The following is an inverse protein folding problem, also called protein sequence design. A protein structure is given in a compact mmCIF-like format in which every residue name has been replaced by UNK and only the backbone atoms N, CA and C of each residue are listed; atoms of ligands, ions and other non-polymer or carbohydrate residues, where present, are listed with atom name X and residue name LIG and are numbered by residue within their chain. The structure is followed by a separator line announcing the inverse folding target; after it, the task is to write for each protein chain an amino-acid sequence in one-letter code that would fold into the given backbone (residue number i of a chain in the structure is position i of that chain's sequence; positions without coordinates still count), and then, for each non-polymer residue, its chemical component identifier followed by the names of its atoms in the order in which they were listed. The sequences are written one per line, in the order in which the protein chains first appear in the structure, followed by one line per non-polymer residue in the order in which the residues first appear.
data_IF_821058346928
#
_entry.id   IF_821058346928
#
_cell.length_a   1.000
_cell.length_b   1.000
_cell.length_c   1.000
_cell.angle_alpha   90.00
_cell.angle_beta   90.00
_cell.angle_gamma   90.00
#
_symmetry.space_group_name_H-M   'P 1'
#
loop_
_entity.id
_entity.type
_entity.pdbx_description
1 polymer ?
#
# COMPACT_ATOMS: atom_id res chain seq x y z
N UNK A 1 -13.57 25.12 -15.68
CA UNK A 1 -13.29 24.12 -15.56
C UNK A 1 -13.78 24.43 -13.30
N UNK A 2 -14.41 24.20 -13.62
CA UNK A 2 -15.47 24.72 -12.33
C UNK A 2 -15.12 23.88 -10.88
N UNK A 3 -14.73 25.02 -9.74
CA UNK A 3 -13.81 24.08 -8.70
C UNK A 3 -14.35 23.06 -8.08
N UNK A 4 -14.05 21.81 -8.39
CA UNK A 4 -14.34 20.65 -7.69
C UNK A 4 -14.30 20.78 -6.29
N UNK A 5 -15.54 21.68 -5.46
CA UNK A 5 -15.25 21.54 -4.09
C UNK A 5 -14.96 20.34 -3.23
N UNK A 6 -13.85 19.57 -2.95
CA UNK A 6 -14.27 18.09 -2.35
C UNK A 6 -14.85 18.60 -0.53
N UNK A 7 -15.12 16.99 -0.36
CA UNK A 7 -16.11 17.16 0.94
C UNK A 7 -14.73 16.71 1.99
N UNK A 8 -15.54 17.39 2.97
CA UNK A 8 -14.31 16.92 4.26
C UNK A 8 -14.07 15.28 4.60
N UNK A 9 -14.86 14.52 4.25
CA UNK A 9 -14.41 13.70 4.06
C UNK A 9 -13.15 13.10 3.07
N UNK A 10 -12.72 13.46 2.14
CA UNK A 10 -12.20 13.22 0.79
C UNK A 10 -10.84 14.15 1.02
N UNK A 11 -10.78 15.70 1.99
CA UNK A 11 -9.56 15.88 2.64
C UNK A 11 -9.16 15.38 3.71
N UNK A 12 -10.17 14.92 4.95
CA UNK A 12 -9.08 13.97 5.78
C UNK A 12 -8.50 12.84 5.00
N UNK A 13 -9.18 12.42 4.06
CA UNK A 13 -8.32 10.65 3.01
C UNK A 13 -6.82 11.47 2.37
N UNK A 14 -7.02 12.60 1.81
CA UNK A 14 -5.95 13.08 1.59
C UNK A 14 -4.96 13.76 2.38
N UNK A 15 -5.38 14.14 3.39
CA UNK A 15 -4.35 14.56 5.02
C UNK A 15 -3.65 12.95 4.92
N UNK A 16 -4.58 12.41 5.28
CA UNK A 16 -4.20 10.96 5.86
C UNK A 16 -2.76 10.63 5.06
N UNK A 17 -3.37 10.44 3.62
CA UNK A 17 -2.29 10.00 2.16
C UNK A 17 -0.95 10.64 2.46
N UNK A 18 -0.76 11.40 2.78
CA UNK A 18 0.20 12.42 3.06
C UNK A 18 0.52 12.25 4.63
N UNK A 19 0.49 11.90 5.45
CA UNK A 19 0.81 11.38 6.85
C UNK A 19 -0.50 10.14 7.40
N UNK A 20 0.20 8.83 7.09
CA UNK A 20 -1.33 8.01 7.78
C UNK A 20 -1.54 8.01 9.49
N UNK A 21 -0.24 8.64 9.92
CA UNK A 21 -0.28 8.63 11.15
C UNK A 21 -0.59 9.76 11.90
N UNK A 22 -0.90 11.19 11.02
CA UNK A 22 -1.23 11.94 11.59
C UNK A 22 -2.40 12.26 12.65
N UNK A 23 -2.33 12.99 13.88
CA UNK A 23 -3.03 13.60 14.51
C UNK A 23 -4.49 14.48 14.02
N UNK A 24 -5.34 13.83 14.73
CA UNK A 24 -6.74 14.56 14.18
C UNK A 24 -6.57 16.20 14.59
N UNK A 25 -5.83 16.59 15.41
CA UNK A 25 -5.65 18.19 15.71
C UNK A 25 -5.12 18.93 14.05
N UNK A 26 -4.03 18.19 14.24
CA UNK A 26 -2.91 18.57 12.86
C UNK A 26 -3.59 18.57 11.60
N UNK A 27 -4.59 17.32 11.49
CA UNK A 27 -5.23 17.76 10.14
C UNK A 27 -6.05 19.12 10.46
N UNK A 28 -6.88 18.90 11.56
CA UNK A 28 -7.74 20.27 12.04
C UNK A 28 -7.67 21.15 11.59
N UNK A 29 -6.36 21.77 11.88
CA UNK A 29 -5.62 22.89 12.13
C UNK A 29 -4.86 22.87 10.75
N UNK A 30 -4.58 22.16 9.75
CA UNK A 30 -4.13 22.20 8.27
C UNK A 30 -5.22 22.48 7.51
N UNK A 31 -6.45 21.92 7.55
CA UNK A 31 -7.54 22.14 6.73
C UNK A 31 -8.42 23.74 7.01
N UNK A 32 -8.23 23.95 8.52
CA UNK A 32 -8.64 25.18 8.86
C UNK A 32 -10.34 24.84 9.20
N UNK A 33 -10.50 23.40 10.26
CA UNK A 33 -11.65 22.57 10.18
C UNK A 33 -11.77 22.39 11.83
N UNK A 34 -13.15 22.71 11.82
CA UNK A 34 -12.97 21.90 13.55
C UNK A 34 -12.34 20.85 13.57
N UNK A 35 -11.68 20.34 15.11
CA UNK A 35 -10.81 19.17 15.33
C UNK A 35 -12.56 18.48 16.11
N UNK A 36 -13.57 18.42 16.28
CA UNK A 36 -14.51 17.93 16.63
C UNK A 36 -15.35 16.98 15.32
N UNK A 37 -15.15 17.89 14.42
CA UNK A 37 -15.71 17.48 13.04
C UNK A 37 -14.63 16.58 12.39
N UNK A 38 -13.48 16.55 12.34
CA UNK A 38 -12.46 15.68 11.51
C UNK A 38 -12.23 14.91 12.62
N UNK A 39 -11.88 14.79 13.68
CA UNK A 39 -12.61 13.35 14.70
C UNK A 39 -13.30 12.58 14.13
N UNK A 40 -14.76 13.21 14.46
CA UNK A 40 -15.56 12.68 13.81
C UNK A 40 -15.75 11.78 12.63
N UNK A 41 -15.11 12.23 11.58
CA UNK A 41 -15.44 11.81 10.34
C UNK A 41 -13.98 10.98 10.15
N UNK A 42 -13.10 11.23 10.83
CA UNK A 42 -11.50 10.79 10.43
C UNK A 42 -11.97 8.88 11.19
N UNK A 43 -12.46 9.23 12.06
CA UNK A 43 -12.87 7.69 12.94
C UNK A 43 -14.37 6.97 11.66
N UNK A 44 -15.01 7.73 11.75
CA UNK A 44 -15.73 6.50 10.69
C UNK A 44 -15.24 6.36 9.34
N UNK A 45 -14.53 7.02 8.92
CA UNK A 45 -13.96 6.64 7.76
C UNK A 45 -13.06 5.54 7.88
N UNK A 46 -12.42 5.33 9.07
CA UNK A 46 -11.56 4.22 8.96
C UNK A 46 -12.51 2.91 9.96
N UNK A 47 -13.63 3.14 10.84
CA UNK A 47 -13.99 2.18 11.12
C UNK A 47 -15.33 1.70 9.80
N UNK A 48 -15.65 2.16 8.92
CA UNK A 48 -16.31 1.85 7.93
C UNK A 48 -15.39 0.67 6.81
N UNK A 49 -13.96 0.73 7.06
CA UNK A 49 -13.60 0.14 6.17
C UNK A 49 -12.91 1.03 4.77
N UNK A 50 -13.68 1.96 4.43
CA UNK A 50 -13.68 2.89 3.24
C UNK A 50 -12.04 2.86 3.45
N UNK A 51 -11.28 3.16 4.56
CA UNK A 51 -9.73 4.05 4.73
C UNK A 51 -9.41 2.64 5.13
N UNK A 52 -8.26 2.38 4.88
CA UNK A 52 -7.45 1.73 5.86
C UNK A 52 -5.92 2.54 6.09
N UNK A 53 -5.24 2.50 7.57
CA UNK A 53 -3.65 2.61 7.10
C UNK A 53 -3.23 1.24 7.70
N UNK A 54 -1.89 1.03 6.87
CA UNK A 54 -1.46 -0.34 6.57
C UNK A 54 0.18 -0.08 6.61
N UNK A 55 0.95 -0.60 7.17
CA UNK A 55 2.37 -0.76 6.85
C UNK A 55 2.64 -1.45 5.96
N UNK A 56 3.39 -1.50 4.91
CA UNK A 56 3.57 -1.96 3.89
C UNK A 56 5.58 -2.70 3.91
N UNK A 57 5.70 -3.84 3.95
CA UNK A 57 7.29 -4.13 4.55
C UNK A 57 8.05 -3.92 3.08
N UNK A 58 9.07 -3.08 2.68
CA UNK A 58 9.52 -3.13 1.93
C UNK A 58 10.62 -4.06 2.01
N UNK A 59 10.43 -5.41 0.79
CA UNK A 59 11.51 -6.60 1.02
C UNK A 59 11.91 -7.17 -0.43
N UNK A 60 13.17 -6.95 -0.62
CA UNK A 60 14.03 -7.40 -1.99
C UNK A 60 12.93 -7.42 -3.31
N UNK A 61 13.29 -8.11 -4.21
CA UNK A 61 12.03 -8.50 -5.48
C UNK A 61 11.22 -8.33 -5.44
N UNK A 62 10.34 -8.19 -6.43
CA UNK A 62 8.69 -7.94 -6.59
C UNK A 62 8.04 -9.10 -7.64
N UNK A 63 7.50 -9.53 -7.66
CA UNK A 63 6.74 -10.29 -8.61
C UNK A 63 5.19 -9.60 -9.12
N UNK A 64 5.05 -9.89 -10.25
CA UNK A 64 3.44 -9.20 -10.39
C UNK A 64 3.17 -10.29 -11.38
N UNK A 65 2.39 -11.25 -10.55
CA UNK A 65 1.39 -12.16 -10.76
C UNK A 65 -0.28 -12.16 -11.57
N UNK A 66 -0.18 -12.39 -12.35
CA UNK A 66 -1.66 -12.80 -13.08
C UNK A 66 -2.10 -14.27 -13.08
N UNK A 67 -3.18 -14.32 -12.72
CA UNK A 67 -3.79 -15.41 -12.80
C UNK A 67 -5.41 -15.61 -13.68
N UNK A 68 -5.08 -17.04 -14.00
CA UNK A 68 -6.49 -17.20 -14.77
C UNK A 68 -7.21 -18.17 -13.37
N UNK A 69 -8.25 -18.14 -13.38
CA UNK A 69 -9.39 -18.86 -12.65
C UNK A 69 -10.17 -19.82 -13.30
N UNK A 70 -10.91 -21.03 -12.81
CA UNK A 70 -12.20 -21.50 -13.32
C UNK A 70 -13.18 -20.74 -12.89
N UNK A 71 -14.16 -20.92 -13.85
CA UNK A 71 -15.31 -20.23 -13.67
C UNK A 71 -16.33 -20.24 -12.20
N UNK A 72 -16.33 -18.58 -11.33
CA UNK A 72 -17.15 -18.66 -10.56
C UNK A 72 -15.94 -18.92 -8.66
N UNK A 73 -14.52 -19.07 -9.16
CA UNK A 73 -13.84 -19.26 -8.12
C UNK A 73 -12.87 -17.98 -8.30
N UNK A 74 -12.90 -17.15 -8.85
CA UNK A 74 -11.84 -15.90 -8.17
C UNK A 74 -11.85 -15.43 -7.38
N UNK A 75 -12.99 -14.87 -6.67
CA UNK A 75 -12.73 -14.31 -5.59
C UNK A 75 -12.43 -15.41 -4.79
N UNK A 76 -12.02 -16.64 -4.56
CA UNK A 76 -11.58 -17.55 -3.56
C UNK A 76 -9.79 -17.40 -3.92
N UNK A 77 -9.45 -17.48 -5.41
CA UNK A 77 -8.18 -17.65 -5.14
C UNK A 77 -7.60 -16.19 -5.07
N UNK A 78 -8.50 -14.92 -5.24
CA UNK A 78 -8.00 -13.76 -5.07
C UNK A 78 -7.71 -13.46 -3.80
N UNK A 79 -8.64 -14.19 -2.72
CA UNK A 79 -8.91 -13.90 -1.13
C UNK A 79 -7.36 -14.98 -0.55
N UNK A 80 -7.08 -15.87 -1.27
CA UNK A 80 -6.28 -16.76 -0.79
C UNK A 80 -5.02 -15.94 -1.18
N UNK A 81 -4.86 -15.67 -2.34
CA UNK A 81 -3.91 -14.66 -2.16
C UNK A 81 -3.27 -13.22 -1.45
N UNK A 82 -4.22 -12.39 -1.47
CA UNK A 82 -4.43 -11.39 -0.41
C UNK A 82 -4.16 -11.88 0.96
N UNK A 83 -4.22 -13.41 1.83
CA UNK A 83 -4.31 -13.73 3.20
C UNK A 83 -2.82 -14.31 2.93
N UNK A 84 -1.58 -14.21 1.92
CA UNK A 84 -0.68 -14.50 1.74
C UNK A 84 0.01 -13.44 3.05
N UNK A 85 1.19 -13.15 3.70
CA UNK A 85 2.43 -12.26 3.91
C UNK A 85 2.70 -11.74 2.93
N UNK A 86 3.44 -11.99 1.89
CA UNK A 86 4.26 -11.50 1.04
C UNK A 86 3.06 -11.13 -0.07
N UNK A 87 2.12 -11.17 -0.08
CA UNK A 87 1.39 -10.12 -1.06
C UNK A 87 1.24 -8.57 -1.01
N UNK A 88 1.21 -7.61 -1.27
CA UNK A 88 1.71 -6.31 -1.21
C UNK A 88 -0.40 -6.04 -1.78
N UNK A 89 -1.07 -6.35 -2.68
CA UNK A 89 -1.91 -6.44 -3.56
C UNK A 89 -2.65 -7.34 -4.18
N UNK A 90 -3.89 -7.49 -4.04
CA UNK A 90 -4.63 -8.16 -5.51
C UNK A 90 -5.80 -7.69 -5.35
N UNK A 91 -6.05 -7.40 -6.80
CA UNK A 91 -6.95 -6.86 -7.96
C UNK A 91 -8.05 -7.79 -8.64
N UNK A 92 -9.01 -8.15 -8.22
CA UNK A 92 -10.18 -8.66 -9.18
C UNK A 92 -10.46 -8.20 -10.74
N UNK A 93 -9.72 -8.73 -11.61
CA UNK A 93 -10.29 -7.74 -12.79
C UNK A 93 -11.45 -8.07 -14.05
N UNK A 94 -11.65 -7.56 -14.70
CA UNK A 94 -12.31 -7.78 -16.26
C UNK A 94 -11.92 -7.74 -17.21
N UNK A 95 -11.20 -8.75 -17.85
CA UNK A 95 -10.58 -9.32 -19.12
C UNK A 95 -9.45 -10.42 -19.11
N UNK A 96 -8.64 -10.23 -19.66
CA UNK A 96 -8.00 -11.88 -19.97
C UNK A 96 -7.28 -12.20 -18.96
N UNK A 97 -7.13 -11.58 -17.81
CA UNK A 97 -6.31 -12.38 -16.17
C UNK A 97 -8.35 -12.48 -15.73
N UNK A 98 -8.26 -12.91 -14.68
CA UNK A 98 -9.21 -13.15 -13.94
C UNK A 98 -9.15 -12.11 -12.38
N UNK A 99 -7.24 -12.10 -12.18
CA UNK A 99 -7.28 -11.23 -10.47
C UNK A 99 -5.53 -11.11 -11.19
N UNK A 100 -4.95 -10.08 -10.93
CA UNK A 100 -3.75 -9.78 -10.61
C UNK A 100 -3.22 -9.59 -9.08
N UNK A 101 -2.02 -9.87 -9.12
CA UNK A 101 -1.06 -9.72 -7.40
C UNK A 101 0.13 -9.33 -7.86
N UNK A 102 0.39 -8.09 -6.87
CA UNK A 102 1.76 -8.30 -6.72
C UNK A 102 2.28 -8.96 -5.56
N UNK A 103 3.65 -9.53 -5.39
CA UNK A 103 3.58 -10.83 -4.56
C UNK A 103 5.82 -10.65 -4.23
N UNK A 104 5.95 -10.14 -3.07
CA UNK A 104 7.26 -9.35 -2.42
C UNK A 104 8.14 -11.35 -2.93
N UNK A 105 8.92 -11.86 -3.53
CA UNK A 105 9.85 -12.49 -3.72
C UNK A 105 11.05 -12.12 -4.12
N UNK A 106 12.33 -13.07 -2.88
CA UNK A 106 13.55 -12.77 -3.40
C UNK A 106 13.63 -13.75 -5.00
N UNK A 107 14.75 -13.99 -5.59
CA UNK A 107 15.14 -14.14 -6.71
C UNK A 107 15.36 -16.01 -7.07
N UNK A 108 15.96 -15.90 -5.28
CA UNK A 108 15.89 -17.64 -5.22
C UNK A 108 14.79 -18.22 -5.39
N UNK A 109 13.80 -17.60 -4.29
CA UNK A 109 12.54 -18.06 -4.12
C UNK A 109 11.37 -18.00 -5.20
N UNK A 110 11.61 -17.47 -6.45
CA UNK A 110 10.82 -17.26 -7.44
C UNK A 110 10.59 -18.99 -7.81
N UNK A 111 11.52 -19.52 -8.37
CA UNK A 111 11.04 -20.69 -8.59
C UNK A 111 9.69 -21.67 -8.09
N UNK A 112 10.15 -21.40 -6.62
CA UNK A 112 9.19 -22.15 -5.51
C UNK A 112 7.68 -22.37 -5.81
N UNK A 113 7.35 -20.37 -5.88
CA UNK A 113 6.33 -19.72 -5.67
C UNK A 113 5.68 -19.93 -6.89
N UNK A 114 6.25 -19.90 -8.64
CA UNK A 114 6.07 -20.03 -9.18
C UNK A 114 5.52 -21.93 -9.78
N UNK A 115 6.37 -22.65 -9.71
CA UNK A 115 5.84 -24.49 -9.38
C UNK A 115 4.91 -24.69 -8.77
N UNK A 116 4.99 -24.60 -7.44
CA UNK A 116 4.84 -25.05 -6.01
C UNK A 116 3.33 -24.44 -5.67
N UNK A 117 3.49 -22.64 -5.35
CA UNK A 117 2.15 -21.97 -4.89
C UNK A 117 1.61 -21.70 -5.76
N UNK A 118 1.81 -21.13 -6.84
CA UNK A 118 0.55 -20.64 -7.44
C UNK A 118 -0.42 -21.63 -8.04
N UNK A 119 0.37 -22.51 -8.43
CA UNK A 119 -0.28 -24.32 -8.89
C UNK A 119 -1.05 -24.44 -7.67
N UNK A 120 -0.83 -24.42 -6.44
CA UNK A 120 -1.37 -24.91 -5.39
C UNK A 120 -2.77 -23.97 -4.77
N UNK A 121 -2.73 -22.41 -5.43
CA UNK A 121 -3.63 -22.23 -5.10
C UNK A 121 -5.16 -22.42 -5.45
N UNK A 122 -6.38 -22.71 -5.13
CA UNK A 122 -7.93 -22.51 -5.22
C UNK A 122 -8.06 -22.23 -6.10
N UNK A 123 -8.91 -23.08 -7.36
CA UNK A 123 -9.15 -22.62 -8.40
C UNK A 123 -8.53 -21.60 -9.79
N UNK A 124 -6.92 -21.92 -9.49
CA UNK A 124 -6.01 -20.88 -10.42
C UNK A 124 -6.00 -22.48 -11.73
N UNK A 125 -5.84 -22.06 -12.79
CA UNK A 125 -6.04 -22.85 -14.26
C UNK A 125 -4.85 -22.55 -15.01
N UNK A 126 -4.48 -21.08 -14.44
CA UNK A 126 -2.92 -20.38 -15.15
C UNK A 126 -2.71 -19.62 -14.69
N UNK A 127 -1.47 -19.11 -14.34
CA UNK A 127 -0.64 -17.90 -13.82
C UNK A 127 0.57 -17.29 -15.12
N UNK A 128 0.72 -16.08 -14.83
CA UNK A 128 2.18 -15.73 -15.62
C UNK A 128 2.96 -14.61 -14.04
N UNK A 129 3.89 -14.85 -14.45
CA UNK A 129 4.62 -14.18 -13.28
C UNK A 129 5.83 -13.58 -14.05
N UNK A 130 5.96 -12.26 -13.89
CA UNK A 130 6.72 -10.77 -14.37
C UNK A 130 7.29 -10.50 -12.93
N UNK A 131 8.62 -10.31 -12.73
CA UNK A 131 9.43 -9.84 -11.90
C UNK A 131 9.45 -8.09 -12.37
N UNK A 132 9.35 -7.76 -11.23
CA UNK A 132 9.38 -6.33 -11.58
C UNK A 132 10.96 -5.97 -11.33
N UNK A 133 11.48 -5.34 -12.15
CA UNK A 133 13.09 -5.22 -12.34
C UNK A 133 13.05 -3.31 -12.09
N UNK A 134 12.88 -2.70 -12.19
CA UNK A 134 12.21 -0.93 -12.00
C UNK A 134 10.45 -0.69 -12.23
N UNK A 135 10.48 -0.02 -10.74
CA UNK A 135 9.73 1.19 -10.18
C UNK A 135 10.00 2.40 -10.70
N UNK A 136 8.63 3.08 -12.02
CA UNK A 136 8.63 4.22 -11.95
C UNK A 136 7.79 5.24 -11.67
N UNK A 137 6.42 4.49 -11.14
CA UNK A 137 5.56 5.18 -9.89
C UNK A 137 5.31 4.18 -9.51
N UNK A 138 4.29 4.58 -8.25
CA UNK A 138 3.86 3.39 -7.55
C UNK A 138 2.63 3.97 -6.60
N UNK A 139 1.56 2.82 -6.53
CA UNK A 139 0.12 3.67 -6.10
C UNK A 139 0.50 4.14 -4.94
N UNK A 140 1.74 4.28 -4.12
CA UNK A 140 1.98 5.23 -2.95
C UNK A 140 1.92 6.46 -3.31
N UNK A 141 2.38 7.08 -4.71
CA UNK A 141 2.36 8.22 -5.12
C UNK A 141 1.22 8.74 -5.80
N UNK A 142 0.06 8.41 -5.76
CA UNK A 142 -1.53 8.12 -6.26
C UNK A 142 -1.78 9.00 -4.74
N UNK A 143 -2.06 10.47 -5.56
CA UNK A 143 -3.34 11.72 -4.85
C UNK A 143 -4.04 11.87 -5.68
N UNK A 144 -5.45 12.10 -5.35
CA UNK A 144 -6.09 12.85 -5.88
C UNK A 144 -6.78 14.46 -6.00
N UNK A 145 -5.03 14.91 -5.71
CA UNK A 145 -5.17 16.11 -5.96
C UNK A 145 -5.63 17.51 -4.82
N UNK A 146 -6.06 16.86 -3.76
CA UNK A 146 -7.22 17.74 -2.97
C UNK A 146 -6.89 18.62 -2.10
N UNK A 147 -5.49 18.25 -1.50
CA UNK A 147 -5.14 19.15 -1.27
C UNK A 147 -4.26 20.20 -1.50
N UNK A 148 -4.68 21.30 -1.00
CA UNK A 148 -3.35 22.64 -1.98
C UNK A 148 -1.31 22.34 -0.98
N UNK A 149 -0.28 22.68 -1.54
CA UNK A 149 0.66 22.58 -1.46
C UNK A 149 0.43 23.06 0.77
N UNK A 150 0.39 24.51 0.83
CA UNK A 150 0.51 24.60 2.28
C UNK A 150 -0.11 23.55 2.99
N UNK A 151 -1.45 23.44 2.67
CA UNK A 151 -2.19 22.11 3.62
C UNK A 151 -1.15 21.00 3.42
N UNK A 152 -0.66 20.20 2.21
CA UNK A 152 0.31 19.46 2.80
C UNK A 152 1.41 19.77 3.65
N UNK A 153 2.01 20.91 3.18
CA UNK A 153 3.33 21.26 4.30
C UNK A 153 3.22 21.82 5.84
N UNK A 154 1.81 21.91 5.92
CA UNK A 154 1.29 21.57 7.26
C UNK A 154 0.90 20.53 8.33
N UNK A 155 0.76 19.49 7.18
CA UNK A 155 0.61 18.48 7.52
C UNK A 155 1.61 17.25 8.07
N UNK A 156 2.81 17.94 7.14
CA UNK A 156 4.39 17.47 7.82
C UNK A 156 4.56 15.67 7.44
N UNK A 157 4.20 15.55 6.47
CA UNK A 157 4.67 13.93 6.36
C UNK A 157 6.17 13.67 5.60
N UNK A 158 6.67 12.76 6.15
CA UNK A 158 7.77 11.95 5.86
C UNK A 158 7.43 11.64 4.29
N UNK A 159 8.35 12.19 3.31
CA UNK A 159 8.18 11.84 1.88
C UNK A 159 9.04 10.04 2.10
N UNK A 160 8.40 9.51 1.37
CA UNK A 160 8.76 8.38 1.50
C UNK A 160 10.27 7.76 0.64
N UNK A 161 11.18 7.11 1.35
CA UNK A 161 12.72 7.37 0.41
C UNK A 161 12.60 7.07 -0.76
N UNK A 162 13.05 8.03 -2.14
CA UNK A 162 12.86 7.80 -3.43
C UNK A 162 13.24 6.31 -3.72
N UNK A 163 14.02 5.88 -2.90
CA UNK A 163 14.38 4.08 -3.34
C UNK A 163 13.25 3.35 -3.29
N UNK A 164 13.62 3.31 -4.33
CA UNK A 164 12.80 1.50 -4.59
C UNK A 164 13.84 0.49 -4.36
N UNK A 165 13.82 0.46 -3.34
CA UNK A 165 14.26 -0.61 -2.51
C UNK A 165 14.78 -2.23 -2.84
N UNK A 166 15.13 -2.21 -4.55
CA UNK A 166 15.52 -3.38 -5.43
C UNK A 166 16.57 -4.18 -4.43
N UNK A 167 17.38 -3.98 -3.40
CA UNK A 167 18.87 -3.76 -2.83
C UNK A 167 18.56 -4.09 -1.31
N UNK A 168 16.83 -3.82 -0.42
CA UNK A 168 16.64 -4.20 0.51
C UNK A 168 17.16 -5.98 0.68
N UNK A 169 18.11 -6.43 0.38
CA UNK A 169 18.62 -7.65 1.19
C UNK A 169 19.04 -7.45 2.95
N UNK A 170 17.76 -7.33 3.22
CA UNK A 170 17.10 -7.40 4.68
C UNK A 170 17.56 -8.79 5.04
N UNK A 171 19.16 -8.28 6.20
CA UNK A 171 19.81 -9.50 7.27
C UNK A 171 18.19 -10.45 7.75
N UNK A 172 18.56 -11.30 8.20
CA UNK A 172 16.94 -12.06 9.55
C UNK A 172 16.86 -11.14 10.42
N UNK A 173 15.75 -10.30 10.15
CA UNK A 173 14.80 -9.49 11.02
C UNK A 173 14.78 -10.28 12.21
N UNK A 174 14.92 -9.14 13.80
CA UNK A 174 14.28 -10.32 15.21
C UNK A 174 13.08 -10.64 15.16
N UNK A 175 12.92 -11.35 15.75
CA UNK A 175 11.43 -11.84 15.99
C UNK A 175 10.36 -10.64 16.89
N UNK A 176 11.23 -9.38 17.61
CA UNK A 176 10.41 -8.33 17.88
C UNK A 176 9.35 -7.52 16.52
N UNK A 177 10.97 -7.53 15.87
CA UNK A 177 10.53 -6.49 14.60
C UNK A 177 9.38 -7.23 13.90
N UNK A 178 10.00 -8.48 13.97
CA UNK A 178 8.33 -9.12 12.69
C UNK A 178 7.22 -9.25 13.25
N UNK A 179 7.21 -8.93 14.94
CA UNK A 179 6.31 -8.97 15.62
C UNK A 179 5.03 -7.49 15.21
N UNK A 180 5.94 -6.37 15.49
CA UNK A 180 5.73 -5.10 15.09
C UNK A 180 5.17 -4.88 13.72
N UNK A 181 6.18 -5.45 12.88
CA UNK A 181 5.42 -5.09 11.39
C UNK A 181 3.96 -5.84 10.96
N UNK A 182 4.09 -7.14 11.47
CA UNK A 182 2.77 -7.55 11.38
C UNK A 182 1.64 -6.83 11.96
N UNK A 183 1.67 -6.58 13.12
CA UNK A 183 0.53 -5.85 13.70
C UNK A 183 0.50 -4.47 13.08
N UNK A 184 1.43 -3.79 12.11
CA UNK A 184 1.15 -2.45 11.70
C UNK A 184 0.83 -3.06 9.96
N UNK A 185 1.17 -3.51 9.62
CA UNK A 185 0.33 -4.25 8.37
C UNK A 185 -1.06 -4.21 8.57
N UNK A 186 -1.50 -4.89 9.67
CA UNK A 186 -2.59 -5.09 10.07
C UNK A 186 -3.65 -3.39 10.11
N UNK A 187 -3.17 -2.82 11.34
CA UNK A 187 -3.32 -1.67 11.53
C UNK A 187 -2.23 -0.52 11.77
N UNK A 188 -1.89 0.18 10.34
CA UNK A 188 -0.64 0.74 10.49
C UNK A 188 -1.27 2.31 11.70
N UNK A 189 -1.97 2.38 11.88
CA UNK A 189 -1.98 3.45 13.27
C UNK A 189 -2.16 3.09 14.73
N UNK A 190 -1.91 1.33 15.35
CA UNK A 190 -1.79 0.71 15.99
C UNK A 190 -0.86 1.21 17.14
N UNK A 191 -1.00 2.12 18.86
CA UNK A 191 -0.61 2.83 19.27
C UNK A 191 0.59 2.19 19.74
N UNK A 192 2.18 2.59 20.58
CA UNK A 192 3.16 2.04 20.39
C UNK A 192 2.91 1.08 22.07
N UNK A 193 2.15 1.60 22.52
CA UNK A 193 1.87 0.82 23.84
C UNK A 193 1.08 -0.64 23.46
N UNK A 194 0.27 -0.79 22.62
CA UNK A 194 -0.17 -2.39 21.83
C UNK A 194 0.58 -2.81 21.75
N UNK A 195 1.82 -2.27 20.70
CA UNK A 195 2.55 -3.04 20.00
C UNK A 195 3.60 -3.88 20.97
N UNK A 196 4.44 -2.70 22.17
CA UNK A 196 4.62 -3.24 23.38
C UNK A 196 4.31 -4.18 24.01
N UNK A 197 3.28 -4.40 24.64
CA UNK A 197 2.40 -5.39 24.81
C UNK A 197 2.18 -6.22 23.67
N UNK A 198 2.18 -6.46 22.81
CA UNK A 198 2.14 -8.08 21.68
C UNK A 198 3.83 -8.22 21.64
N UNK A 199 4.76 -7.50 21.32
CA UNK A 199 5.99 -8.02 21.06
C UNK A 199 6.40 -8.32 22.33
N UNK A 200 6.19 -7.99 23.77
CA UNK A 200 7.38 -8.37 24.77
C UNK A 200 8.26 -7.42 25.25
N UNK A 201 7.70 -5.91 24.77
CA UNK A 201 9.14 -5.19 24.96
C UNK A 201 8.34 -3.97 25.87
N UNK A 202 9.39 -2.69 26.49
CA UNK A 202 8.73 -1.78 26.79
C UNK A 202 8.34 -0.58 25.76
N UNK A 203 7.54 0.08 26.06
CA UNK A 203 6.67 1.31 25.31
C UNK A 203 7.84 2.14 24.39
N UNK A 204 8.83 2.56 25.63
CA UNK A 204 10.44 3.17 24.89
C UNK A 204 10.95 2.32 23.76
N UNK A 205 10.92 0.89 23.70
CA UNK A 205 12.02 0.21 23.23
C UNK A 205 10.77 0.14 21.69
N UNK A 206 9.36 -0.88 21.83
CA UNK A 206 8.80 -0.41 20.77
C UNK A 206 8.58 0.90 19.64
N UNK A 207 8.97 1.85 20.59
CA UNK A 207 8.98 3.20 19.61
C UNK A 207 9.96 3.19 19.13
N UNK A 208 11.07 3.00 19.68
CA UNK A 208 12.70 3.11 18.96
C UNK A 208 12.44 1.87 17.84
N UNK A 209 12.21 0.85 17.86
CA UNK A 209 12.00 0.31 16.87
C UNK A 209 11.38 0.37 15.92
N UNK A 210 10.21 0.59 15.49
CA UNK A 210 8.87 1.47 14.95
C UNK A 210 9.62 2.36 13.89
N UNK A 211 10.20 3.35 14.81
CA UNK A 211 11.14 4.87 14.16
C UNK A 211 12.34 4.09 13.35
N UNK A 212 13.18 3.47 14.05
CA UNK A 212 14.37 2.58 13.01
C UNK A 212 14.02 1.88 12.07
N UNK A 213 12.71 1.00 11.33
CA UNK A 213 11.91 0.59 11.08
C UNK A 213 11.25 1.33 9.85
N UNK A 214 10.91 2.78 10.16
CA UNK A 214 10.24 3.88 9.00
C UNK A 214 11.51 3.96 8.58
N UNK A 215 12.55 5.32 9.57
CA UNK A 215 13.56 5.54 8.99
C UNK A 215 14.54 4.87 8.42
N UNK A 216 15.07 3.39 7.98
CA UNK A 216 15.53 2.44 7.59
C UNK A 216 14.78 2.47 6.17
N UNK A 217 13.46 2.81 5.75
CA UNK A 217 12.61 2.32 5.00
C UNK A 217 12.29 1.10 5.04
N UNK A 218 12.40 0.29 5.89
CA UNK A 218 12.08 -0.96 6.34
C UNK A 218 10.82 -1.41 6.31
N UNK A 219 9.58 -0.28 6.49
CA UNK A 219 8.38 -0.50 6.26
C UNK A 219 8.08 1.07 5.95
N UNK A 220 6.92 1.34 5.21
CA UNK A 220 6.14 1.97 4.73
C UNK A 220 4.97 2.35 4.96
N UNK A 221 4.27 3.76 5.46
CA UNK A 221 3.04 3.25 5.97
C UNK A 221 2.28 3.79 4.73
N UNK A 222 0.86 3.05 4.35
CA UNK A 222 -0.13 3.75 3.49
C UNK A 222 -1.16 3.71 3.60
N UNK A 223 -2.10 4.88 3.03
CA UNK A 223 -3.21 4.93 3.38
C UNK A 223 -4.23 4.20 2.01
N UNK A 224 -4.59 3.15 2.13
CA UNK A 224 -5.92 2.54 1.37
C UNK A 224 -6.83 3.24 1.44
N UNK A 225 -7.72 3.49 -0.07
CA UNK A 225 -8.90 4.29 -0.14
C UNK A 225 -9.22 4.06 -1.52
N UNK A 226 -10.45 3.39 -1.23
CA UNK A 226 -11.44 3.27 -2.33
C UNK A 226 -11.36 4.66 -3.54
N UNK A 227 -10.92 4.66 -4.35
CA UNK A 227 -11.11 5.58 -5.19
C UNK A 227 -12.23 5.99 -5.97
N UNK A 228 -13.25 5.50 -5.60
CA UNK A 228 -14.49 5.83 -5.61
C UNK A 228 -15.06 6.95 -4.78
N UNK A 229 -14.38 7.02 -3.75
CA UNK A 229 -14.02 8.13 -2.71
C UNK A 229 -13.95 9.24 -3.40
N UNK A 230 -13.19 9.86 -4.75
CA UNK A 230 -12.75 10.82 -5.14
C UNK A 230 -14.00 11.13 -6.22
N UNK A 231 -14.79 9.85 -6.65
CA UNK A 231 -15.51 9.83 -7.83
C UNK A 231 -14.59 9.16 -9.00
N UNK A 232 -13.49 8.76 -8.54
CA UNK A 232 -13.35 7.83 -9.75
C UNK A 232 -13.74 6.73 -9.68
N UNK A 233 -14.89 6.02 -10.50
CA UNK A 233 -15.37 4.89 -10.85
C UNK A 233 -15.22 3.77 -11.81
N UNK A 234 -13.95 4.13 -12.19
CA UNK A 234 -13.80 3.16 -13.16
C UNK A 234 -11.42 2.94 -12.88
N UNK A 235 -11.61 1.64 -12.39
CA UNK A 235 -9.79 1.67 -12.41
C UNK A 235 -9.69 0.63 -13.41
N UNK A 236 -8.58 0.53 -14.45
CA UNK A 236 -7.67 -0.16 -15.45
C UNK A 236 -6.01 -0.65 -14.99
N UNK A 237 -6.15 -2.18 -15.22
CA UNK A 237 -4.73 -2.21 -15.28
C UNK A 237 -4.40 -2.67 -16.27
N UNK A 238 -3.26 -1.71 -16.95
CA UNK A 238 -2.60 -2.09 -18.60
C UNK A 238 -1.34 -2.62 -18.49
N UNK A 239 -1.33 -3.65 -19.32
CA UNK A 239 -0.24 -4.53 -19.80
C UNK A 239 0.52 -4.05 -21.32
N UNK A 240 1.70 -3.03 -20.99
CA UNK A 240 2.05 -2.63 -22.28
C UNK A 240 3.21 -3.76 -22.94
N UNK A 241 3.64 -4.28 -24.13
CA UNK A 241 4.84 -4.73 -24.15
C UNK A 241 5.09 -3.64 -25.60
N UNK A 242 6.30 -3.49 -25.20
CA UNK A 242 7.24 -2.58 -26.06
C UNK A 242 8.64 -2.89 -26.03
N UNK A 243 9.26 -2.43 -27.21
CA UNK A 243 11.07 -2.45 -26.71
C UNK A 243 11.80 -1.58 -25.87
N UNK A 244 13.10 -2.29 -26.08
CA UNK A 244 13.72 -1.78 -24.30
C UNK A 244 13.77 0.20 -25.05
N UNK A 245 14.42 0.38 -26.15
CA UNK A 245 14.69 1.44 -26.18
C UNK A 245 13.23 2.52 -26.12
N UNK A 246 12.15 2.42 -25.86
CA UNK A 246 10.97 3.31 -25.69
C UNK A 246 10.11 3.02 -24.39
N UNK A 247 10.94 2.47 -23.57
CA UNK A 247 10.33 2.35 -22.20
C UNK A 247 10.77 3.45 -21.30
N UNK A 248 11.43 4.42 -21.22
CA UNK A 248 11.30 5.43 -20.79
C UNK A 248 10.36 6.71 -21.29
N UNK A 249 10.78 6.93 -22.67
CA UNK A 249 9.73 7.67 -23.39
C UNK A 249 8.40 7.54 -23.23
N UNK A 250 8.05 6.34 -23.35
CA UNK A 250 6.62 5.76 -23.04
C UNK A 250 5.99 6.30 -21.42
N UNK A 251 7.11 6.01 -20.90
CA UNK A 251 6.47 6.28 -19.24
C UNK A 251 6.10 7.41 -19.19
N UNK A 252 7.37 8.60 -19.44
CA UNK A 252 7.05 10.00 -19.24
C UNK A 252 5.95 10.36 -19.99
N UNK A 253 5.64 9.82 -21.61
CA UNK A 253 4.35 10.45 -22.02
C UNK A 253 3.01 9.66 -21.13
N UNK A 254 3.20 8.51 -20.17
CA UNK A 254 2.12 8.25 -19.29
C UNK A 254 2.16 8.84 -17.87
N UNK A 255 3.06 9.79 -17.60
CA UNK A 255 2.86 10.50 -16.27
C UNK A 255 3.26 11.59 -16.59
N UNK A 256 3.26 12.61 -17.63
CA UNK A 256 2.49 14.18 -17.49
C UNK A 256 1.30 14.37 -18.03
#
# INVERSE_FOLDING_TARGET
MTERRFSLDQRIVAALQVDGRCSWSRIAQALGEPERNVTRHGIALLESGRVAVTAVANSGGTAIVRLQCSPGTVRVAASALAQRSDCIFVYILTGTADCVAEIHVSRDRLPKLVMDELPATMGVVRSWTDPVLRYFRTVREWEAGVLTPAEKDAIGGVAPPAAFLTDLERGTRDPVDRTIIRELMQNGRVGTTALARTAGVSEATARRRVQALLTEGAISLRVVVDPALFGLRAEAMLFIKTQRNRIEPLVRGMLE
#
